data_IF_623255068607
#
_entry.id   IF_623255068607
#
_cell.length_a   1.000
_cell.length_b   1.000
_cell.length_c   1.000
_cell.angle_alpha   90.00
_cell.angle_beta   90.00
_cell.angle_gamma   90.00
#
_symmetry.space_group_name_H-M   'P 1'
#
loop_
_entity.id
_entity.type
_entity.pdbx_description
1 polymer ?
#
# COMPACT_ATOMS: atom_id res chain seq x y z
N UNK A 1 -2.63 39.83 5.04
CA UNK A 1 -2.99 39.47 6.46
C UNK A 1 -3.64 38.67 6.35
N UNK A 2 -3.50 36.98 6.78
CA UNK A 2 -3.58 36.88 8.29
C UNK A 2 -4.66 35.52 8.45
N UNK A 3 -4.44 34.09 8.41
CA UNK A 3 -4.64 32.99 9.48
C UNK A 3 -6.40 32.53 9.67
N UNK A 4 -6.99 31.66 10.10
CA UNK A 4 -6.07 30.24 10.21
C UNK A 4 -7.14 29.18 10.22
N UNK A 5 -6.87 28.33 9.91
CA UNK A 5 -7.25 26.89 9.71
C UNK A 5 -7.71 26.33 11.23
N UNK A 6 -9.16 25.38 10.72
CA UNK A 6 -9.17 24.07 11.67
C UNK A 6 -9.26 22.50 11.06
N UNK A 7 -8.49 21.79 10.90
CA UNK A 7 -8.46 20.84 10.29
C UNK A 7 -9.51 19.99 10.97
N UNK A 8 -10.30 18.83 11.04
CA UNK A 8 -11.02 17.91 11.53
C UNK A 8 -9.98 16.71 11.52
N UNK A 9 -9.06 16.42 12.50
CA UNK A 9 -8.07 15.36 12.87
C UNK A 9 -9.14 14.36 13.02
N UNK A 10 -8.86 12.84 11.99
CA UNK A 10 -8.94 11.56 12.30
C UNK A 10 -8.33 11.07 13.36
N UNK A 11 -8.57 10.80 14.46
CA UNK A 11 -8.36 10.09 15.80
C UNK A 11 -8.00 8.97 15.44
N UNK A 12 -7.06 8.45 15.07
CA UNK A 12 -6.38 6.97 14.39
C UNK A 12 -5.97 6.08 15.79
N UNK A 13 -6.60 5.16 15.81
CA UNK A 13 -6.62 4.68 17.91
C UNK A 13 -4.93 3.83 17.50
N UNK A 14 -4.16 4.36 18.33
CA UNK A 14 -3.38 4.00 18.17
C UNK A 14 -2.78 2.49 19.49
N UNK A 15 -2.92 1.40 19.26
CA UNK A 15 -2.69 0.43 19.86
C UNK A 15 -1.47 0.08 20.49
N UNK A 16 -1.22 0.84 21.71
CA UNK A 16 -0.33 0.61 22.53
C UNK A 16 0.18 1.97 23.92
N UNK A 17 -0.89 1.68 24.94
CA UNK A 17 -0.52 1.89 26.34
C UNK A 17 -1.16 2.01 27.59
N UNK A 18 -0.75 1.12 28.79
CA UNK A 18 -1.61 0.83 29.71
C UNK A 18 -1.96 2.06 30.63
N UNK A 19 -3.24 2.12 31.19
CA UNK A 19 -3.31 3.03 32.39
C UNK A 19 -5.15 2.33 33.10
N UNK A 20 -4.93 2.13 34.29
CA UNK A 20 -5.65 2.06 35.06
C UNK A 20 -7.00 3.23 35.08
N UNK A 21 -7.77 3.27 35.72
CA UNK A 21 -8.79 4.27 36.26
C UNK A 21 -9.82 3.42 37.02
N UNK A 22 -9.68 3.55 38.29
CA UNK A 22 -11.14 3.23 39.30
C UNK A 22 -11.78 4.97 39.65
N UNK A 23 -12.69 4.76 39.73
CA UNK A 23 -13.75 5.49 40.47
C UNK A 23 -15.46 5.45 40.93
N UNK A 24 -15.90 5.30 42.17
CA UNK A 24 -17.23 5.15 42.46
C UNK A 24 -18.11 5.73 42.48
N UNK A 25 -19.02 5.00 42.41
CA UNK A 25 -20.64 5.34 43.28
C UNK A 25 -20.78 7.00 43.14
N UNK A 26 -22.46 7.17 42.71
CA UNK A 26 -23.62 7.54 43.56
C UNK A 26 -24.54 7.66 42.85
N UNK A 27 -25.68 6.80 43.76
CA UNK A 27 -27.28 6.58 43.47
C UNK A 27 -28.53 7.91 42.91
N UNK A 28 -29.11 7.76 42.39
CA UNK A 28 -30.31 8.59 43.15
C UNK A 28 -31.38 7.59 42.17
N UNK A 29 -32.68 7.04 42.73
CA UNK A 29 -33.52 6.71 42.20
C UNK A 29 -35.44 7.19 42.18
N UNK A 30 -35.23 7.36 40.74
CA UNK A 30 -37.08 7.72 40.98
C UNK A 30 -37.71 6.69 39.29
N UNK A 31 -38.16 5.73 40.62
CA UNK A 31 -39.31 4.89 39.96
C UNK A 31 -40.63 5.62 39.47
N UNK A 32 -41.34 5.65 38.41
CA UNK A 32 -42.97 5.74 38.25
C UNK A 32 -43.11 4.87 36.90
N UNK A 33 -44.32 4.15 36.79
CA UNK A 33 -45.04 3.09 36.13
C UNK A 33 -45.14 2.82 34.74
N UNK A 34 -45.28 1.55 34.36
CA UNK A 34 -45.07 1.47 33.09
C UNK A 34 -46.60 1.37 32.47
N UNK A 35 -46.25 2.09 31.66
CA UNK A 35 -47.38 2.17 30.55
C UNK A 35 -46.83 0.90 28.88
N UNK A 36 -47.44 -0.22 29.22
CA UNK A 36 -47.19 -1.25 28.08
C UNK A 36 -47.73 -1.23 26.50
N UNK A 37 -46.77 -0.50 26.16
CA UNK A 37 -46.38 -0.11 24.73
C UNK A 37 -45.96 -0.96 23.84
N UNK A 38 -46.64 -2.34 22.94
CA UNK A 38 -45.72 -3.53 22.25
C UNK A 38 -44.97 -2.24 21.25
N UNK A 39 -43.93 -2.81 21.02
CA UNK A 39 -43.14 -2.17 19.92
C UNK A 39 -43.59 -2.68 18.87
N UNK A 40 -43.64 -1.54 17.69
CA UNK A 40 -44.00 -2.02 16.61
C UNK A 40 -42.99 -2.93 15.84
N UNK A 41 -43.77 -4.01 14.90
CA UNK A 41 -42.88 -5.05 14.29
C UNK A 41 -41.94 -4.44 13.52
N UNK A 42 -40.32 -4.47 14.12
CA UNK A 42 -39.20 -4.38 13.26
C UNK A 42 -38.94 -5.27 11.56
N UNK A 43 -39.76 -4.90 10.70
CA UNK A 43 -39.51 -6.02 9.31
C UNK A 43 -38.19 -4.63 8.73
N UNK A 44 -37.05 -5.32 8.82
CA UNK A 44 -36.05 -5.21 8.33
C UNK A 44 -34.92 -7.15 8.87
N UNK A 45 -34.90 -8.00 8.08
CA UNK A 45 -34.35 -8.87 7.93
C UNK A 45 -32.79 -8.43 7.32
N UNK A 46 -32.25 -8.12 8.24
CA UNK A 46 -30.83 -8.12 7.85
C UNK A 46 -29.66 -9.08 8.50
N UNK A 47 -29.28 -10.11 8.03
CA UNK A 47 -28.05 -11.02 8.84
C UNK A 47 -27.43 -9.98 9.52
N UNK A 48 -27.53 -9.63 10.84
CA UNK A 48 -26.22 -9.82 11.42
C UNK A 48 -25.20 -10.67 11.47
N UNK A 49 -24.20 -10.59 10.55
CA UNK A 49 -22.98 -11.67 10.27
C UNK A 49 -22.43 -11.14 11.66
N UNK A 50 -22.53 -11.43 12.76
CA UNK A 50 -21.78 -11.62 14.37
C UNK A 50 -20.88 -12.55 14.31
N UNK A 51 -19.66 -12.31 13.37
CA UNK A 51 -18.48 -13.16 13.17
C UNK A 51 -17.87 -12.25 14.65
N UNK A 52 -17.72 -13.61 15.58
CA UNK A 52 -17.42 -13.42 16.79
C UNK A 52 -15.43 -13.11 16.19
N UNK A 53 -14.53 -12.81 17.30
CA UNK A 53 -13.27 -12.36 16.81
C UNK A 53 -12.32 -13.81 16.48
N UNK A 54 -11.33 -13.30 15.57
CA UNK A 54 -10.69 -14.33 15.10
C UNK A 54 -9.86 -15.08 15.77
N UNK A 55 -9.99 -17.02 15.82
CA UNK A 55 -9.51 -17.62 16.71
C UNK A 55 -8.16 -18.11 15.92
N UNK A 56 -7.27 -18.54 16.79
CA UNK A 56 -6.28 -18.91 16.57
C UNK A 56 -6.71 -20.60 16.05
N UNK A 57 -5.88 -20.77 14.98
CA UNK A 57 -5.56 -22.63 14.42
C UNK A 57 -5.15 -23.76 15.32
N UNK A 58 -4.64 -23.00 15.84
CA UNK A 58 -3.99 -24.09 16.58
C UNK A 58 -4.48 -24.32 18.37
N UNK A 59 -4.93 -23.30 19.12
CA UNK A 59 -5.57 -23.68 20.11
C UNK A 59 -6.83 -22.57 20.90
N UNK A 60 -7.72 -22.41 19.40
CA UNK A 60 -9.00 -21.76 19.80
C UNK A 60 -9.15 -20.33 20.24
N UNK A 61 -8.13 -19.50 20.75
CA UNK A 61 -8.11 -18.94 21.85
C UNK A 61 -8.46 -17.74 20.77
N UNK A 62 -9.00 -16.48 21.61
CA UNK A 62 -9.45 -15.21 20.62
C UNK A 62 -8.46 -14.80 20.53
N UNK A 63 -7.78 -13.93 19.51
CA UNK A 63 -6.50 -13.65 18.92
C UNK A 63 -7.05 -12.37 18.21
N UNK A 64 -6.36 -11.37 18.73
CA UNK A 64 -6.35 -9.98 17.86
C UNK A 64 -5.64 -9.98 16.44
N UNK A 65 -5.11 -9.84 15.26
CA UNK A 65 -4.74 -9.78 14.31
C UNK A 65 -3.20 -10.19 13.94
N UNK A 66 -2.66 -10.20 14.81
CA UNK A 66 -1.10 -10.21 15.51
C UNK A 66 -0.75 -11.30 14.96
N UNK A 67 0.61 -11.67 14.38
CA UNK A 67 1.29 -12.51 13.87
C UNK A 67 1.40 -13.93 14.54
N UNK A 68 1.56 -13.49 15.70
CA UNK A 68 1.86 -14.67 16.21
C UNK A 68 0.81 -14.66 17.85
N UNK A 69 0.37 -16.15 17.62
CA UNK A 69 -0.98 -16.13 18.99
C UNK A 69 -0.01 -16.29 20.07
N UNK A 70 -1.02 -15.69 21.28
CA UNK A 70 -0.36 -14.88 22.71
C UNK A 70 -0.70 -15.75 23.48
N UNK A 71 -1.00 -16.91 23.13
CA UNK A 71 -1.43 -18.00 24.30
C UNK A 71 -0.71 -19.21 23.83
N UNK A 72 -0.52 -19.62 22.24
CA UNK A 72 0.09 -20.90 22.24
C UNK A 72 1.40 -20.47 21.33
N UNK A 73 1.42 -19.16 20.97
CA UNK A 73 2.67 -18.91 19.91
C UNK A 73 2.92 -19.25 18.36
N UNK A 74 2.03 -19.79 18.11
CA UNK A 74 1.71 -20.20 16.89
C UNK A 74 1.76 -19.08 15.76
N UNK A 75 2.47 -19.11 14.63
CA UNK A 75 2.29 -18.23 13.45
C UNK A 75 0.97 -18.27 13.02
N UNK A 76 0.11 -17.34 12.70
CA UNK A 76 -1.02 -17.18 12.51
C UNK A 76 -1.27 -16.66 11.47
N UNK A 77 -2.51 -16.68 10.10
CA UNK A 77 -2.55 -16.03 8.87
C UNK A 77 -3.03 -14.80 9.14
N UNK A 78 -2.81 -13.87 8.40
CA UNK A 78 -2.72 -12.37 8.42
C UNK A 78 -4.60 -12.86 7.83
N UNK A 79 -4.99 -11.52 7.98
CA UNK A 79 -6.86 -11.14 7.54
C UNK A 79 -6.39 -10.68 6.14
N UNK A 80 -7.34 -11.60 5.32
CA UNK A 80 -7.25 -10.93 3.99
C UNK A 80 -7.95 -9.66 2.72
N UNK A 81 -8.38 -8.47 4.05
CA UNK A 81 -8.59 -7.57 3.63
C UNK A 81 -7.44 -6.55 4.07
N UNK A 82 -6.17 -6.92 4.87
CA UNK A 82 -4.89 -6.11 4.46
C UNK A 82 -4.17 -6.01 3.39
N UNK A 83 -4.16 -4.21 3.32
CA UNK A 83 -3.06 -3.75 2.22
C UNK A 83 -1.77 -4.40 2.75
N UNK A 84 -1.05 -3.71 1.47
CA UNK A 84 0.78 -3.90 1.83
C UNK A 84 1.21 -2.61 2.88
N UNK A 85 0.42 -1.88 2.84
CA UNK A 85 0.97 -0.70 3.77
C UNK A 85 0.74 -1.21 4.86
N UNK A 86 -0.29 -1.92 5.45
CA UNK A 86 -0.58 -2.51 7.02
C UNK A 86 0.23 -3.66 6.88
N UNK A 87 0.32 -4.44 6.12
CA UNK A 87 1.35 -5.71 6.13
C UNK A 87 2.94 -5.46 6.13
N UNK A 88 3.23 -3.91 5.82
CA UNK A 88 4.77 -3.98 6.59
C UNK A 88 4.55 -3.08 7.53
N UNK A 89 3.88 -2.60 7.78
CA UNK A 89 3.21 -1.87 9.13
C UNK A 89 3.33 -0.02 8.56
N UNK A 90 3.46 0.30 7.62
CA UNK A 90 3.79 1.80 7.65
C UNK A 90 2.41 2.66 6.91
N UNK A 91 2.58 3.82 6.79
CA UNK A 91 1.52 4.92 6.75
C UNK A 91 1.28 4.68 5.08
N UNK A 92 -0.25 4.43 4.54
CA UNK A 92 -0.93 4.57 3.44
C UNK A 92 -0.51 6.10 2.61
N UNK A 93 0.70 6.44 2.17
CA UNK A 93 1.28 7.44 1.54
C UNK A 93 1.69 6.84 0.23
N UNK A 94 2.07 7.89 -0.42
CA UNK A 94 3.17 7.84 -1.97
C UNK A 94 4.67 8.19 -1.28
N UNK A 95 4.52 9.24 -0.57
CA UNK A 95 5.88 9.72 0.38
C UNK A 95 5.78 8.87 1.19
N UNK A 96 6.67 7.81 0.94
CA UNK A 96 6.79 6.58 1.65
C UNK A 96 8.40 6.56 2.17
N UNK A 97 8.95 6.74 3.15
CA UNK A 97 10.50 6.88 3.58
C UNK A 97 10.92 5.12 3.31
N UNK A 98 11.60 5.11 2.14
CA UNK A 98 11.98 3.55 1.60
C UNK A 98 13.24 3.08 2.14
N UNK A 99 13.55 3.60 3.03
CA UNK A 99 14.65 3.23 4.57
C UNK A 99 13.83 2.64 5.58
N UNK A 100 12.95 3.32 6.14
CA UNK A 100 11.83 2.52 6.97
C UNK A 100 11.11 1.65 6.57
N UNK A 101 10.62 1.35 5.15
CA UNK A 101 10.10 0.07 4.42
C UNK A 101 11.51 -1.03 4.73
N UNK A 102 12.69 -0.97 4.19
CA UNK A 102 13.45 -1.71 4.07
C UNK A 102 13.73 -2.43 5.59
N UNK A 103 13.42 -1.36 6.45
CA UNK A 103 14.42 -1.75 7.70
C UNK A 103 12.70 -2.56 8.28
N UNK A 104 11.35 -2.24 8.38
CA UNK A 104 10.48 -3.20 8.62
C UNK A 104 10.26 -4.84 7.44
N UNK A 105 10.74 -4.30 6.12
CA UNK A 105 10.83 -5.83 5.96
C UNK A 105 11.50 -6.87 6.35
N UNK A 106 12.95 -6.56 6.59
CA UNK A 106 13.75 -6.52 6.68
C UNK A 106 13.38 -7.66 8.24
N UNK A 107 13.05 -6.48 9.42
CA UNK A 107 12.45 -7.14 10.54
C UNK A 107 10.98 -8.72 10.72
N UNK A 108 10.25 -8.26 9.41
CA UNK A 108 9.20 -9.20 9.18
C UNK A 108 9.98 -10.62 8.59
N UNK A 109 11.13 -10.14 7.50
CA UNK A 109 11.56 -11.62 6.95
C UNK A 109 12.19 -12.32 7.66
N UNK A 110 12.59 -11.37 8.73
CA UNK A 110 13.45 -12.48 9.92
C UNK A 110 12.67 -13.29 10.89
N UNK A 111 11.51 -12.89 10.77
CA UNK A 111 10.45 -13.59 12.12
C UNK A 111 9.49 -14.88 10.94
N UNK A 112 9.54 -14.34 9.61
CA UNK A 112 8.42 -15.09 8.79
C UNK A 112 9.62 -16.01 7.53
N UNK A 113 10.99 -16.31 7.19
CA UNK A 113 11.72 -16.68 6.74
C UNK A 113 11.16 -18.44 6.56
N UNK A 114 10.61 -18.78 5.66
CA UNK A 114 10.41 -20.50 5.58
C UNK A 114 11.75 -21.18 6.42
N UNK A 115 13.28 -21.11 6.03
CA UNK A 115 14.08 -22.08 6.64
C UNK A 115 13.86 -21.96 8.28
N UNK A 116 13.21 -20.96 9.19
CA UNK A 116 13.11 -21.09 10.55
C UNK A 116 11.97 -22.19 10.70
N UNK A 117 10.97 -22.42 9.98
CA UNK A 117 9.95 -22.96 10.15
C UNK A 117 9.94 -25.05 9.75
N UNK A 118 11.07 -25.29 8.78
CA UNK A 118 11.61 -26.32 8.57
C UNK A 118 11.28 -27.35 9.55
N UNK A 119 11.59 -27.36 10.37
CA UNK A 119 11.11 -28.37 11.67
C UNK A 119 9.81 -28.11 12.39
N UNK A 120 9.37 -27.33 11.87
CA UNK A 120 7.87 -27.08 12.60
C UNK A 120 6.69 -27.49 11.83
N UNK A 121 4.97 -27.64 12.52
CA UNK A 121 4.28 -28.44 12.16
C UNK A 121 3.74 -27.83 10.06
N UNK A 122 3.22 -28.78 9.88
CA UNK A 122 3.01 -28.00 8.34
C UNK A 122 1.84 -27.40 7.84
N UNK A 123 1.06 -26.74 9.23
CA UNK A 123 0.27 -25.63 8.97
C UNK A 123 1.09 -24.34 8.76
N UNK A 124 2.29 -24.61 9.81
CA UNK A 124 3.31 -23.36 10.34
C UNK A 124 4.02 -23.40 9.17
N UNK A 125 4.46 -24.18 8.37
CA UNK A 125 5.08 -24.22 7.39
C UNK A 125 4.51 -23.40 6.31
N UNK A 126 3.44 -23.49 5.69
CA UNK A 126 2.59 -23.43 4.62
C UNK A 126 2.26 -21.81 4.88
N UNK A 127 2.20 -21.41 6.49
CA UNK A 127 1.84 -20.04 6.66
C UNK A 127 2.65 -19.51 7.36
N UNK A 128 3.99 -19.92 6.54
CA UNK A 128 5.30 -18.62 7.15
C UNK A 128 5.58 -18.62 5.56
N UNK A 129 5.53 -19.85 4.24
CA UNK A 129 5.84 -19.53 3.09
C UNK A 129 4.72 -18.62 2.15
N UNK A 130 3.54 -18.89 2.63
CA UNK A 130 2.46 -17.94 2.34
C UNK A 130 2.41 -16.49 2.49
N UNK A 131 3.11 -16.02 3.51
CA UNK A 131 3.15 -14.96 4.30
C UNK A 131 4.55 -14.24 3.94
N UNK A 132 5.30 -14.95 3.57
CA UNK A 132 6.79 -14.69 2.98
C UNK A 132 6.96 -14.08 1.85
N UNK A 133 6.41 -14.79 1.27
CA UNK A 133 5.86 -14.47 -0.64
C UNK A 133 4.94 -13.08 -0.77
N UNK A 134 3.69 -13.33 0.73
CA UNK A 134 3.11 -12.16 0.55
C UNK A 134 3.89 -10.53 0.69
N UNK A 135 5.11 -10.39 1.70
CA UNK A 135 6.05 -9.70 2.21
C UNK A 135 6.70 -9.13 1.25
N UNK A 136 6.76 -10.12 0.40
CA UNK A 136 7.84 -9.65 -0.84
C UNK A 136 7.63 -9.09 -2.03
N UNK A 137 5.92 -9.45 -2.52
CA UNK A 137 5.34 -8.63 -2.88
C UNK A 137 5.04 -7.48 -2.66
N UNK A 138 4.10 -6.98 -1.45
CA UNK A 138 4.26 -5.99 -0.59
C UNK A 138 5.37 -4.86 -0.31
N UNK A 139 6.69 -5.88 -0.47
CA UNK A 139 7.71 -4.92 -0.06
C UNK A 139 8.20 -4.53 -1.73
N UNK A 140 8.21 -5.15 -2.87
CA UNK A 140 8.89 -4.98 -3.88
C UNK A 140 7.58 -3.77 -4.70
N UNK A 141 6.53 -3.88 -4.73
CA UNK A 141 4.65 -2.78 -4.71
C UNK A 141 5.85 -1.89 -4.47
N UNK A 142 6.08 -1.56 -2.63
CA UNK A 142 6.09 -0.46 -2.48
C UNK A 142 7.75 0.45 -2.76
N UNK A 143 8.35 -0.76 -2.74
CA UNK A 143 9.92 0.26 -3.22
C UNK A 143 9.55 1.02 -4.40
N UNK A 144 8.82 0.61 -5.34
CA UNK A 144 9.38 1.65 -6.23
C UNK A 144 8.07 2.46 -6.62
N UNK A 145 8.31 3.66 -6.85
CA UNK A 145 7.07 4.58 -7.16
C UNK A 145 6.10 4.29 -8.07
N UNK A 146 6.20 3.67 -9.22
CA UNK A 146 5.78 3.37 -10.31
C UNK A 146 4.28 2.22 -9.89
N UNK A 147 4.97 1.43 -9.29
CA UNK A 147 4.26 0.37 -8.83
C UNK A 147 3.09 0.45 -7.33
N UNK A 148 3.68 1.22 -6.49
CA UNK A 148 3.38 2.07 -5.45
C UNK A 148 1.89 2.84 -5.69
N UNK A 149 2.30 3.75 -6.49
CA UNK A 149 0.93 4.41 -6.90
C UNK A 149 -0.34 3.84 -7.68
N UNK A 150 0.30 3.06 -8.86
CA UNK A 150 -0.85 1.87 -9.49
C UNK A 150 -1.39 1.17 -8.23
N UNK A 151 -0.81 0.79 -7.15
CA UNK A 151 -1.43 -0.08 -5.68
C UNK A 151 -2.07 1.31 -5.17
N UNK A 152 -1.91 1.87 -4.55
CA UNK A 152 -3.13 3.00 -4.41
C UNK A 152 -3.85 2.91 -5.03
N UNK A 153 -4.44 3.59 -6.33
CA UNK A 153 -5.23 3.60 -7.66
C UNK A 153 -6.00 2.35 -7.48
N UNK A 154 -5.24 1.00 -7.40
CA UNK A 154 -6.56 -0.18 -7.13
C UNK A 154 -7.00 0.03 -5.60
N UNK A 155 -6.53 0.37 -4.48
CA UNK A 155 -7.17 0.53 -3.58
C UNK A 155 -8.70 1.23 -3.37
N UNK A 156 -8.52 2.24 -4.61
CA UNK A 156 -9.47 2.96 -4.90
C UNK A 156 -10.71 2.39 -5.80
N UNK A 157 -10.23 1.22 -6.11
CA UNK A 157 -11.31 0.54 -6.79
C UNK A 157 -10.51 0.42 -8.18
N UNK A 158 -9.88 2.15 -8.49
CA UNK A 158 -9.42 1.98 -10.35
C UNK A 158 -8.34 1.19 -10.35
N UNK A 159 -8.67 0.22 -11.65
CA UNK A 159 -8.11 -0.99 -12.37
C UNK A 159 -7.93 -0.06 -13.61
N UNK A 160 -6.28 0.19 -13.84
CA UNK A 160 -6.16 0.63 -15.08
C UNK A 160 -5.95 -0.56 -16.64
N UNK A 161 -6.52 -0.62 -17.47
CA UNK A 161 -6.63 -1.47 -18.36
C UNK A 161 -5.98 -1.05 -19.53
N UNK A 162 -4.85 -1.81 -20.10
CA UNK A 162 -3.96 -1.58 -20.65
C UNK A 162 -4.42 -0.25 -22.24
N UNK A 163 -5.95 -0.25 -22.25
CA UNK A 163 -6.89 0.35 -23.22
C UNK A 163 -6.71 1.91 -22.70
N UNK A 164 -6.39 2.23 -21.26
CA UNK A 164 -6.61 3.54 -21.11
C UNK A 164 -5.67 4.28 -21.22
N UNK A 165 -4.25 3.61 -21.88
CA UNK A 165 -2.99 4.94 -22.19
C UNK A 165 -3.45 4.93 -23.78
N UNK A 166 -4.27 5.11 -24.17
CA UNK A 166 -4.36 5.61 -25.99
C UNK A 166 -5.20 6.86 -25.57
N UNK A 167 -5.88 7.37 -24.80
CA UNK A 167 -7.01 8.31 -24.58
C UNK A 167 -6.13 9.65 -24.63
N UNK A 168 -4.85 10.17 -24.49
CA UNK A 168 -4.59 11.47 -24.42
C UNK A 168 -3.25 11.67 -25.83
N UNK A 169 -4.13 12.54 -26.83
CA UNK A 169 -3.54 12.54 -28.24
C UNK A 169 -1.91 13.27 -28.11
N UNK A 170 -1.91 14.25 -27.47
CA UNK A 170 -0.66 15.18 -26.98
C UNK A 170 0.42 14.08 -26.34
N UNK A 171 0.37 13.50 -25.40
CA UNK A 171 0.73 12.39 -24.88
C UNK A 171 1.29 11.38 -25.80
N UNK A 172 0.58 10.69 -27.08
CA UNK A 172 0.82 9.86 -27.70
C UNK A 172 1.97 10.03 -29.02
N UNK A 173 1.77 11.76 -29.28
CA UNK A 173 2.87 12.55 -29.72
C UNK A 173 3.81 13.02 -29.08
N UNK A 174 4.00 13.26 -27.87
CA UNK A 174 5.19 13.11 -26.76
C UNK A 174 6.03 12.16 -27.31
N UNK A 175 5.27 10.79 -27.22
CA UNK A 175 5.98 9.21 -27.39
C UNK A 175 6.70 9.02 -28.56
N UNK A 176 5.81 9.22 -30.04
CA UNK A 176 6.44 9.28 -31.24
C UNK A 176 7.33 10.34 -31.06
N UNK A 177 7.74 11.70 -30.86
CA UNK A 177 8.24 12.46 -31.13
C UNK A 177 9.72 11.66 -30.62
N UNK A 178 9.44 11.30 -29.13
CA UNK A 178 10.39 10.93 -28.13
C UNK A 178 11.40 9.25 -28.95
N UNK A 179 10.51 8.69 -29.12
CA UNK A 179 11.18 7.09 -30.08
C UNK A 179 11.98 7.49 -31.16
N UNK A 180 11.48 8.62 -32.17
CA UNK A 180 12.32 8.55 -33.38
C UNK A 180 13.90 9.34 -32.62
N UNK A 181 13.62 10.58 -31.41
CA UNK A 181 14.62 11.16 -31.34
C UNK A 181 15.82 9.98 -31.11
N UNK A 182 15.31 8.61 -30.03
CA UNK A 182 16.27 8.03 -29.10
C UNK A 182 16.95 6.84 -30.62
N UNK A 183 16.37 6.70 -31.53
CA UNK A 183 16.18 5.73 -32.46
C UNK A 183 17.61 6.99 -33.55
N UNK A 184 17.64 7.92 -33.64
CA UNK A 184 18.57 8.53 -34.54
C UNK A 184 19.60 8.90 -33.11
N UNK A 185 19.87 9.19 -32.51
CA UNK A 185 20.73 8.90 -31.39
C UNK A 185 21.45 7.63 -30.76
N UNK A 186 20.77 6.34 -31.47
CA UNK A 186 20.76 5.44 -30.67
C UNK A 186 22.80 4.66 -31.35
N UNK A 187 23.18 5.46 -32.04
CA UNK A 187 24.46 5.01 -32.30
C UNK A 187 25.92 6.44 -31.73
N UNK A 188 24.91 7.43 -30.85
CA UNK A 188 25.88 8.16 -30.71
C UNK A 188 26.03 8.43 -29.07
N UNK A 189 27.31 8.17 -28.75
CA UNK A 189 27.10 7.81 -27.40
C UNK A 189 26.93 9.43 -26.60
N UNK A 190 27.30 10.05 -26.53
CA UNK A 190 26.88 11.26 -26.45
C UNK A 190 25.26 11.85 -26.00
N UNK A 191 24.77 11.60 -26.79
CA UNK A 191 23.83 11.91 -27.17
C UNK A 191 22.56 11.01 -26.16
N UNK A 192 22.95 9.38 -26.39
CA UNK A 192 22.54 8.41 -25.20
C UNK A 192 22.61 8.71 -24.30
N UNK A 193 23.68 9.55 -23.80
CA UNK A 193 24.07 9.78 -22.41
C UNK A 193 23.43 10.91 -21.55
N UNK A 194 23.39 12.22 -22.67
CA UNK A 194 22.64 13.35 -22.68
C UNK A 194 20.83 12.84 -22.49
N UNK A 195 20.02 11.75 -23.20
CA UNK A 195 18.93 11.87 -23.42
C UNK A 195 18.57 10.83 -22.10
N UNK A 196 19.44 10.20 -21.29
CA UNK A 196 18.97 9.63 -19.94
C UNK A 196 19.22 10.50 -18.96
N UNK A 197 19.70 11.60 -18.48
CA UNK A 197 19.76 12.97 -17.94
C UNK A 197 18.12 13.64 -17.80
N UNK A 198 17.86 13.77 -19.50
CA UNK A 198 16.90 14.38 -19.97
C UNK A 198 15.84 13.30 -19.16
N UNK A 199 15.76 12.07 -19.58
CA UNK A 199 14.59 11.56 -18.84
C UNK A 199 14.39 11.13 -17.12
N UNK A 200 15.45 10.82 -16.83
CA UNK A 200 15.89 11.03 -15.16
C UNK A 200 15.12 12.00 -14.48
N UNK A 201 15.53 13.46 -15.04
CA UNK A 201 15.07 14.37 -14.89
C UNK A 201 13.64 14.83 -14.47
N UNK A 202 13.23 13.95 -16.18
CA UNK A 202 11.72 13.94 -16.49
C UNK A 202 11.02 13.20 -15.35
N UNK A 203 11.39 11.78 -15.27
CA UNK A 203 10.92 10.94 -13.96
C UNK A 203 10.63 11.50 -12.96
N UNK A 204 11.36 12.48 -12.12
CA UNK A 204 11.78 12.49 -10.89
C UNK A 204 10.77 14.17 -11.34
N UNK A 205 10.65 14.94 -12.11
CA UNK A 205 9.52 15.72 -12.06
C UNK A 205 7.66 15.33 -11.92
N UNK A 206 7.98 14.02 -12.74
CA UNK A 206 6.56 13.24 -12.83
C UNK A 206 6.24 12.30 -11.28
N UNK A 207 7.24 11.83 -10.48
CA UNK A 207 7.09 11.45 -9.57
C UNK A 207 6.47 12.59 -8.45
N UNK A 208 6.84 14.02 -8.93
CA UNK A 208 6.66 14.65 -7.92
C UNK A 208 5.14 15.01 -7.70
N UNK A 209 4.67 15.38 -9.55
CA UNK A 209 3.78 15.52 -9.42
C UNK A 209 2.82 14.64 -9.13
N UNK A 210 3.25 13.77 -9.60
CA UNK A 210 2.24 12.52 -8.69
C UNK A 210 2.10 12.58 -7.67
N UNK A 211 2.96 12.52 -6.35
CA UNK A 211 3.04 12.86 -4.92
C UNK A 211 1.83 14.31 -4.53
N UNK A 212 1.82 15.34 -5.53
CA UNK A 212 1.16 16.98 -5.35
C UNK A 212 -0.11 15.96 -5.78
N UNK A 213 -0.07 15.19 -6.76
CA UNK A 213 -1.82 15.16 -7.32
C UNK A 213 -2.64 14.05 -6.24
N UNK A 214 -1.92 13.12 -5.75
CA UNK A 214 -2.26 12.22 -4.42
C UNK A 214 -2.73 13.29 -3.09
N UNK A 215 -1.90 14.10 -3.20
CA UNK A 215 -1.89 15.23 -1.51
C UNK A 215 -2.96 16.11 -2.29
N UNK A 216 -3.54 16.18 -3.43
CA UNK A 216 -4.60 17.17 -3.48
C UNK A 216 -6.18 15.84 -3.76
N UNK A 217 -5.87 14.74 -3.94
CA UNK A 217 -6.73 14.02 -3.85
C UNK A 217 -7.38 13.79 -5.16
N UNK A 218 -6.54 14.61 -6.27
CA UNK A 218 -7.03 14.50 -7.68
C UNK A 218 -6.38 13.23 -8.54
N UNK A 219 -7.24 11.93 -8.49
CA UNK A 219 -7.02 10.85 -8.59
C UNK A 219 -6.79 10.65 -10.12
N UNK A 220 -7.23 11.73 -10.88
CA UNK A 220 -7.48 11.37 -12.68
C UNK A 220 -5.85 11.98 -13.29
N UNK A 221 -5.72 13.21 -12.33
CA UNK A 221 -4.37 13.40 -12.38
C UNK A 221 -3.26 12.55 -12.63
N UNK A 222 -3.22 12.03 -10.91
CA UNK A 222 -2.70 10.68 -10.28
C UNK A 222 -2.55 9.70 -11.80
N UNK A 223 -3.87 9.53 -12.24
CA UNK A 223 -3.48 8.50 -13.06
C UNK A 223 -2.78 8.52 -14.70
N UNK A 224 -3.13 9.72 -14.84
CA UNK A 224 -2.46 10.43 -16.08
C UNK A 224 -0.94 10.49 -15.94
N UNK A 225 -0.90 10.91 -14.57
CA UNK A 225 1.10 10.67 -14.55
C UNK A 225 1.18 9.83 -14.17
N UNK A 226 1.28 8.39 -13.77
CA UNK A 226 1.51 7.52 -13.21
C UNK A 226 1.23 6.64 -14.97
N UNK A 227 0.46 6.80 -15.73
CA UNK A 227 0.58 6.33 -17.88
C UNK A 227 2.19 7.30 -18.01
N UNK A 228 2.30 8.12 -17.54
CA UNK A 228 3.42 9.13 -18.33
C UNK A 228 4.34 8.18 -17.66
N UNK A 229 4.65 8.20 -16.43
CA UNK A 229 5.89 7.80 -15.76
C UNK A 229 6.30 6.30 -16.10
N UNK A 230 5.37 5.04 -16.80
CA UNK A 230 5.55 4.02 -16.57
C UNK A 230 6.15 4.13 -17.79
N UNK A 231 5.65 4.23 -19.40
CA UNK A 231 6.28 5.09 -20.30
C UNK A 231 7.86 5.36 -20.03
N UNK A 232 8.33 6.51 -19.05
CA UNK A 232 9.47 6.89 -18.98
C UNK A 232 10.47 5.73 -18.63
N UNK A 233 10.02 5.15 -17.92
CA UNK A 233 10.64 3.97 -16.89
C UNK A 233 11.08 2.80 -17.99
N UNK A 234 10.26 2.72 -19.22
CA UNK A 234 10.47 1.97 -20.20
C UNK A 234 11.16 2.53 -21.12
N UNK A 235 11.59 3.51 -21.41
CA UNK A 235 12.24 4.54 -22.41
C UNK A 235 14.07 4.12 -21.38
N UNK A 236 13.88 4.52 -20.05
CA UNK A 236 14.72 4.33 -19.35
C UNK A 236 15.22 3.13 -19.50
N UNK A 237 14.99 2.26 -19.36
CA UNK A 237 15.58 0.53 -20.23
C UNK A 237 15.90 0.34 -21.08
N UNK A 238 15.15 0.77 -22.17
CA UNK A 238 15.99 0.87 -23.61
C UNK A 238 17.54 1.70 -23.69
N UNK A 239 17.08 2.49 -23.13
CA UNK A 239 18.48 3.86 -23.01
C UNK A 239 19.56 3.18 -22.27
N UNK A 240 19.37 2.36 -21.45
CA UNK A 240 20.50 1.68 -20.68
C UNK A 240 20.69 0.51 -21.12
N UNK A 241 20.01 -0.18 -22.12
CA UNK A 241 20.19 -1.52 -22.69
C UNK A 241 21.34 -0.91 -24.06
N UNK A 242 20.90 0.53 -24.92
CA UNK A 242 21.57 1.01 -25.44
C UNK A 242 22.71 1.76 -25.05
N UNK A 243 23.03 2.09 -23.56
CA UNK A 243 24.30 2.11 -23.38
C UNK A 243 25.08 1.02 -23.39
N UNK A 244 24.49 -0.29 -22.83
CA UNK A 244 25.57 -1.13 -22.89
C UNK A 244 25.92 -1.97 -23.55
N UNK A 245 25.12 -1.78 -25.33
CA UNK A 245 25.51 -2.22 -26.13
C UNK A 245 26.30 -1.38 -26.81
N UNK A 246 27.09 -0.28 -26.73
CA UNK A 246 27.97 0.88 -26.98
C UNK A 246 28.75 0.92 -26.07
N UNK A 247 28.78 -0.37 -25.33
CA UNK A 247 30.78 -0.51 -24.71
C UNK A 247 30.88 0.33 -23.50
N UNK A 248 29.81 0.88 -22.95
CA UNK A 248 29.98 2.21 -21.81
C UNK A 248 29.60 1.03 -20.38
N UNK A 249 31.13 0.50 -19.73
CA UNK A 249 31.01 0.02 -18.66
C UNK A 249 31.45 1.18 -17.81
N UNK A 250 30.37 1.36 -16.82
CA UNK A 250 30.41 1.88 -15.72
C UNK A 250 32.31 2.02 -14.87
#
# INVERSE_FOLDING_TARGET
MSLLRRTLNKKYCSIFNITLCSVESRSYVHVLPKPTLQPPQSCCSHPRFNHGPPKCWQCDFPHKSELFCSKCKALQKLPQEMNYFDIIGVEKSFDIDVNTVKQKYKKLQGLLHPDKYGQKSEAEKQISENLSALINKAYSTLLDPMTRGFYMLKLQGITLSDETNSSDPEFLMEIMEKNEEIEEASKDKVKVFKFLEENRAKILSLTKNISDAFHNNDIDQAQRQLIKLKYYISIESRLKNLKQSLGIVE
#
